data_IF_218250664396
#
_entry.id   IF_218250664396
#
_cell.length_a   1.000
_cell.length_b   1.000
_cell.length_c   1.000
_cell.angle_alpha   90.00
_cell.angle_beta   90.00
_cell.angle_gamma   90.00
#
_symmetry.space_group_name_H-M   'P 1'
#
loop_
_entity.id
_entity.type
_entity.pdbx_description
1 polymer ?
#
# COMPACT_ATOMS: atom_id res chain seq x y z
N UNK A 1 -12.74 64.60 -22.94
CA UNK A 1 -12.27 63.86 -22.46
C UNK A 1 -12.22 62.72 -22.36
N UNK A 2 -11.09 62.46 -23.55
CA UNK A 2 -9.91 62.09 -23.94
C UNK A 2 -9.23 61.84 -23.05
N UNK A 3 -8.35 60.88 -22.89
CA UNK A 3 -7.40 60.12 -23.42
C UNK A 3 -6.98 58.79 -23.21
N UNK A 4 -7.32 58.08 -24.53
CA UNK A 4 -6.73 57.06 -25.11
C UNK A 4 -5.79 55.81 -24.12
N UNK A 5 -5.56 54.60 -24.57
CA UNK A 5 -4.62 54.10 -25.48
C UNK A 5 -3.96 53.06 -24.03
N UNK A 6 -4.49 51.68 -24.50
CA UNK A 6 -3.36 50.41 -24.26
C UNK A 6 -2.22 50.85 -25.44
N UNK A 7 -1.19 50.32 -25.30
CA UNK A 7 -0.90 48.94 -25.45
C UNK A 7 0.46 48.29 -24.54
N UNK A 8 0.34 47.06 -24.57
CA UNK A 8 1.21 45.89 -24.87
C UNK A 8 2.35 45.69 -23.58
N UNK A 9 2.42 44.30 -23.32
CA UNK A 9 4.06 43.61 -23.21
C UNK A 9 4.71 44.32 -22.23
N UNK A 10 5.06 44.14 -21.25
CA UNK A 10 5.81 44.50 -19.82
C UNK A 10 5.93 43.89 -18.76
N UNK A 11 5.52 42.33 -18.55
CA UNK A 11 5.40 41.64 -17.55
C UNK A 11 6.15 40.04 -18.34
N UNK A 12 6.79 40.08 -19.06
CA UNK A 12 7.45 38.76 -19.90
C UNK A 12 8.85 39.64 -19.76
N UNK A 13 9.80 39.54 -18.87
CA UNK A 13 11.19 39.69 -19.01
C UNK A 13 11.59 40.18 -17.74
N UNK A 14 11.50 39.68 -16.16
CA UNK A 14 12.17 40.04 -14.87
C UNK A 14 12.01 38.52 -14.22
N UNK A 15 12.07 37.58 -14.17
CA UNK A 15 13.64 37.06 -13.35
C UNK A 15 14.21 36.10 -13.98
N UNK A 16 15.44 36.68 -14.52
CA UNK A 16 16.41 35.79 -14.69
C UNK A 16 17.44 36.05 -14.83
N UNK A 17 19.02 36.14 -14.15
CA UNK A 17 20.01 36.35 -14.07
C UNK A 17 20.73 37.27 -13.02
N UNK A 18 20.98 36.58 -11.74
CA UNK A 18 22.46 36.87 -11.20
C UNK A 18 22.88 36.12 -10.30
N UNK A 19 24.17 35.62 -9.51
CA UNK A 19 25.19 35.42 -10.97
C UNK A 19 26.03 34.63 -10.22
N UNK A 20 27.03 33.54 -10.91
CA UNK A 20 27.81 32.72 -10.24
C UNK A 20 28.72 33.34 -9.15
N UNK A 21 29.67 32.32 -8.72
CA UNK A 21 30.88 32.17 -7.86
C UNK A 21 31.41 33.15 -7.10
N UNK A 22 31.59 32.30 -6.10
CA UNK A 22 32.96 32.33 -4.99
C UNK A 22 33.56 31.47 -4.68
N UNK A 23 34.80 31.20 -5.16
CA UNK A 23 35.45 30.02 -4.76
C UNK A 23 36.33 30.09 -3.37
N UNK A 24 36.66 29.13 -2.62
CA UNK A 24 38.19 28.67 -1.92
C UNK A 24 37.88 27.81 -1.28
N UNK A 25 38.59 26.56 -0.62
CA UNK A 25 39.56 25.98 -0.98
C UNK A 25 40.75 26.39 0.72
N UNK A 26 40.17 25.34 0.85
CA UNK A 26 41.24 24.52 2.31
C UNK A 26 41.39 23.39 2.01
N UNK A 27 42.18 22.53 1.67
CA UNK A 27 42.77 21.20 1.90
C UNK A 27 43.53 21.09 3.38
N UNK A 28 43.03 20.50 4.15
CA UNK A 28 44.13 20.27 5.25
C UNK A 28 44.42 19.36 5.68
N UNK A 29 45.64 18.88 5.19
CA UNK A 29 46.20 17.31 5.52
C UNK A 29 46.42 16.75 7.50
N UNK A 30 46.19 16.36 7.42
CA UNK A 30 46.74 16.07 9.03
C UNK A 30 46.76 14.25 9.23
N UNK A 31 48.04 14.15 8.59
CA UNK A 31 48.52 12.91 8.90
C UNK A 31 47.85 11.38 9.66
N UNK A 32 48.18 10.45 8.92
CA UNK A 32 48.19 9.38 9.61
C UNK A 32 48.77 8.47 10.89
N UNK A 33 47.94 7.87 11.85
CA UNK A 33 48.96 7.51 13.21
C UNK A 33 49.58 5.95 12.87
N UNK A 34 51.21 5.87 13.33
CA UNK A 34 51.81 5.08 13.53
C UNK A 34 50.71 3.75 13.63
N UNK A 35 52.12 2.29 12.56
CA UNK A 35 50.98 0.95 12.96
C UNK A 35 52.10 0.36 15.05
N UNK A 36 51.47 -0.14 15.42
CA UNK A 36 51.98 -0.68 16.77
C UNK A 36 51.05 -2.52 16.36
N UNK A 37 52.09 -3.05 17.17
CA UNK A 37 52.00 -4.68 17.07
C UNK A 37 50.52 -5.39 17.26
N UNK A 38 50.19 -6.04 16.89
CA UNK A 38 48.83 -7.15 16.56
C UNK A 38 49.11 -8.26 17.56
N UNK A 39 47.87 -8.03 18.88
CA UNK A 39 47.81 -9.18 19.64
C UNK A 39 47.03 -10.22 18.71
N UNK A 40 47.29 -11.31 18.41
CA UNK A 40 46.88 -12.30 18.46
C UNK A 40 45.32 -12.46 19.03
N UNK A 41 44.36 -11.87 18.92
CA UNK A 41 42.95 -12.42 19.96
C UNK A 41 42.26 -12.17 18.92
N UNK A 42 42.11 -13.70 17.65
CA UNK A 42 41.70 -14.32 16.78
C UNK A 42 39.27 -13.92 17.74
N UNK A 43 38.58 -13.31 17.52
CA UNK A 43 37.41 -13.45 18.27
C UNK A 43 36.86 -14.69 16.87
N UNK A 44 36.25 -16.02 17.84
CA UNK A 44 35.46 -16.70 16.66
C UNK A 44 34.67 -15.93 15.96
N UNK A 45 35.17 -16.56 14.52
CA UNK A 45 34.35 -15.97 13.18
C UNK A 45 33.34 -15.51 13.46
N UNK A 46 32.40 -13.74 13.40
CA UNK A 46 31.43 -13.47 13.58
C UNK A 46 30.74 -14.04 12.45
N UNK A 47 29.78 -14.67 12.84
CA UNK A 47 28.95 -15.35 11.67
C UNK A 47 28.28 -14.00 11.43
N UNK A 48 29.07 -13.50 10.29
CA UNK A 48 27.98 -12.53 8.71
C UNK A 48 26.69 -13.12 9.30
N UNK A 49 25.97 -12.95 9.61
CA UNK A 49 24.20 -13.39 10.24
C UNK A 49 24.22 -12.69 8.58
N UNK A 50 24.10 -13.95 7.41
CA UNK A 50 23.47 -13.61 6.24
C UNK A 50 22.30 -13.03 5.96
N UNK A 51 22.18 -12.03 5.20
CA UNK A 51 21.35 -11.56 4.83
C UNK A 51 19.72 -11.87 5.25
N UNK A 52 19.09 -12.08 6.12
CA UNK A 52 17.96 -12.85 6.22
C UNK A 52 17.37 -12.89 4.75
N UNK A 53 17.21 -14.00 4.81
CA UNK A 53 16.53 -14.65 3.63
C UNK A 53 14.81 -13.82 3.42
N UNK A 54 13.99 -13.44 2.53
CA UNK A 54 12.59 -12.80 2.06
C UNK A 54 11.74 -14.11 2.85
N UNK A 55 10.83 -13.93 3.71
CA UNK A 55 9.88 -14.73 3.72
C UNK A 55 8.76 -14.65 2.74
N UNK A 56 8.50 -15.97 2.02
CA UNK A 56 7.84 -16.12 1.09
C UNK A 56 6.03 -16.14 1.52
N UNK A 57 5.17 -15.57 0.51
CA UNK A 57 4.34 -15.28 1.23
C UNK A 57 3.18 -16.00 0.28
N UNK A 58 1.88 -16.35 0.59
CA UNK A 58 1.11 -17.41 0.09
C UNK A 58 -0.53 -17.16 0.18
N UNK A 59 -1.60 -16.41 -0.18
CA UNK A 59 -2.81 -15.75 0.31
C UNK A 59 -3.91 -16.27 -0.30
N UNK A 60 -4.78 -16.57 -0.26
CA UNK A 60 -6.28 -16.69 -0.79
C UNK A 60 -7.49 -16.05 -0.45
N UNK A 61 -7.99 -15.60 -1.27
CA UNK A 61 -9.81 -15.18 -0.84
C UNK A 61 -9.69 -14.03 0.94
N UNK A 62 -8.85 -12.87 0.35
CA UNK A 62 -8.41 -12.22 1.44
C UNK A 62 -8.79 -10.41 1.24
N UNK A 63 -9.57 -10.15 1.90
CA UNK A 63 -9.70 -8.47 1.79
C UNK A 63 -9.30 -8.13 2.94
N UNK A 64 -7.74 -7.17 2.66
CA UNK A 64 -6.55 -7.00 3.12
C UNK A 64 -7.42 -5.62 3.14
N UNK A 65 -7.34 -4.58 4.64
CA UNK A 65 -7.49 -3.95 4.77
C UNK A 65 -6.09 -3.15 5.21
N UNK A 66 -6.06 -1.61 4.26
CA UNK A 66 -5.01 -0.52 3.94
C UNK A 66 -5.25 0.32 4.58
N UNK A 67 -5.75 0.68 6.13
CA UNK A 67 -5.75 2.09 6.66
C UNK A 67 -7.22 1.73 6.56
N UNK A 68 -7.37 3.32 7.48
CA UNK A 68 -9.03 3.03 8.00
C UNK A 68 -10.19 2.73 6.20
N UNK A 69 -9.91 3.81 5.71
CA UNK A 69 -10.27 4.39 4.65
C UNK A 69 -10.26 3.33 3.31
N UNK A 70 -9.50 2.40 3.32
CA UNK A 70 -9.04 1.56 1.96
C UNK A 70 -9.14 -0.10 2.24
N UNK A 71 -9.62 -0.86 1.54
CA UNK A 71 -9.31 -2.15 1.33
C UNK A 71 -9.03 -2.53 0.08
N UNK A 72 -8.55 -3.96 -0.10
CA UNK A 72 -8.28 -4.45 -1.33
C UNK A 72 -8.51 -5.64 -1.24
N UNK A 73 -8.85 -6.79 -1.69
CA UNK A 73 -9.01 -8.01 -2.85
C UNK A 73 -8.26 -8.60 -3.26
N UNK A 74 -7.32 -9.68 -2.61
CA UNK A 74 -6.90 -10.20 -2.71
C UNK A 74 -7.25 -11.71 -3.10
N UNK A 75 -7.60 -12.62 -4.83
CA UNK A 75 -8.13 -13.49 -4.66
C UNK A 75 -7.12 -14.57 -4.45
N UNK A 76 -5.77 -14.02 -4.66
CA UNK A 76 -4.79 -14.74 -4.75
C UNK A 76 -3.40 -14.05 -5.15
N UNK A 77 -2.30 -14.60 -4.31
CA UNK A 77 -1.12 -13.95 -4.39
C UNK A 77 0.32 -15.26 -4.07
N UNK A 78 1.22 -15.61 -4.51
CA UNK A 78 2.32 -15.76 -4.28
C UNK A 78 3.67 -14.82 -4.39
N UNK A 79 4.43 -14.35 -3.19
CA UNK A 79 5.50 -13.52 -3.46
C UNK A 79 6.61 -13.63 -2.60
N UNK A 80 6.85 -12.42 -1.81
CA UNK A 80 7.70 -12.86 -0.71
C UNK A 80 7.49 -11.56 0.00
N UNK A 81 7.49 -11.48 1.23
CA UNK A 81 7.66 -10.21 2.10
C UNK A 81 8.91 -9.81 2.38
N UNK A 82 9.51 -8.72 1.92
CA UNK A 82 11.00 -8.49 2.29
C UNK A 82 11.26 -7.18 2.80
N UNK A 83 12.28 -7.04 3.80
CA UNK A 83 12.51 -6.18 4.96
C UNK A 83 12.78 -4.67 3.70
N UNK A 84 12.16 -3.79 4.62
CA UNK A 84 12.56 -2.17 4.17
C UNK A 84 13.32 -1.74 4.84
N UNK A 85 14.63 -2.35 5.53
CA UNK A 85 15.52 -2.01 6.58
C UNK A 85 16.08 -3.25 7.03
N UNK A 86 17.39 -3.25 7.00
CA UNK A 86 18.43 -4.32 6.85
C UNK A 86 18.64 -4.60 8.53
N UNK A 87 18.63 -3.22 9.33
CA UNK A 87 18.65 -3.36 11.15
C UNK A 87 17.61 -3.88 12.08
N UNK A 88 16.30 -4.20 10.84
CA UNK A 88 15.00 -4.48 11.64
C UNK A 88 14.01 -5.69 10.92
N UNK A 89 14.24 -6.60 11.32
CA UNK A 89 12.92 -7.86 10.79
C UNK A 89 11.88 -7.60 10.58
N UNK A 90 10.82 -7.95 9.28
CA UNK A 90 9.67 -7.60 9.28
C UNK A 90 8.59 -7.72 9.76
N UNK A 91 7.81 -6.93 10.08
CA UNK A 91 6.69 -7.05 11.70
C UNK A 91 5.39 -6.61 11.44
N UNK A 92 4.18 -7.47 11.86
CA UNK A 92 3.19 -7.02 11.15
C UNK A 92 2.66 -5.82 12.68
N UNK A 93 3.45 -5.54 13.30
CA UNK A 93 3.48 -4.67 14.23
C UNK A 93 4.24 -3.17 13.62
N UNK A 94 4.67 -3.39 12.96
CA UNK A 94 5.79 -1.74 11.71
C UNK A 94 5.48 -2.09 10.13
N UNK A 95 3.91 -1.64 9.69
CA UNK A 95 3.61 -1.99 8.75
C UNK A 95 4.85 -1.38 7.32
N UNK A 96 5.57 -0.45 7.82
CA UNK A 96 6.75 -0.01 7.18
C UNK A 96 7.70 -0.79 6.99
N UNK A 97 8.30 -1.51 7.96
CA UNK A 97 8.99 -2.33 7.50
C UNK A 97 9.60 -3.41 6.69
N UNK A 98 8.30 -3.51 6.34
CA UNK A 98 8.38 -4.79 5.02
C UNK A 98 7.53 -4.23 3.65
N UNK A 99 7.47 -4.89 2.60
CA UNK A 99 7.14 -4.64 1.46
C UNK A 99 6.48 -6.04 1.21
N UNK A 100 5.53 -5.97 0.51
CA UNK A 100 4.78 -7.62 -0.25
C UNK A 100 5.40 -7.42 -2.01
N UNK A 101 6.45 -8.13 -2.08
CA UNK A 101 6.85 -8.37 -3.70
C UNK A 101 6.17 -9.54 -4.21
N UNK A 102 5.27 -9.27 -4.56
CA UNK A 102 3.96 -10.15 -5.58
C UNK A 102 5.09 -10.39 -6.81
N UNK A 103 4.78 -12.03 -6.95
CA UNK A 103 5.50 -12.50 -7.80
C UNK A 103 4.45 -12.89 -9.11
N UNK A 104 3.61 -13.07 -8.51
CA UNK A 104 1.98 -14.24 -9.04
C UNK A 104 0.67 -13.36 -8.96
N UNK A 105 -0.33 -12.99 -8.89
CA UNK A 105 -1.89 -13.48 -8.69
C UNK A 105 -2.54 -12.32 -9.10
N UNK A 106 -3.92 -11.94 -8.06
CA UNK A 106 -4.71 -11.25 -8.52
C UNK A 106 -5.10 -10.40 -7.52
N UNK A 107 -4.75 -9.19 -7.82
CA UNK A 107 -5.44 -8.25 -7.06
C UNK A 107 -6.82 -7.27 -7.27
N UNK A 108 -8.03 -7.19 -6.53
CA UNK A 108 -9.07 -6.43 -7.26
C UNK A 108 -9.15 -5.22 -6.25
N UNK A 109 -9.87 -3.93 -6.58
CA UNK A 109 -10.07 -2.79 -5.64
C UNK A 109 -11.60 -2.46 -6.11
N UNK A 110 -12.19 -2.59 -4.93
CA UNK A 110 -13.72 -2.43 -5.69
C UNK A 110 -13.92 -0.50 -5.90
N UNK A 111 -14.60 -0.17 -6.89
CA UNK A 111 -14.91 1.38 -7.43
C UNK A 111 -15.24 1.89 -6.13
N UNK A 112 -16.07 1.35 -5.33
CA UNK A 112 -16.67 2.68 -4.35
C UNK A 112 -15.90 2.73 -3.07
N UNK A 113 -14.60 1.33 -2.66
CA UNK A 113 -13.59 1.45 -2.00
C UNK A 113 -12.80 2.72 -2.36
N UNK A 114 -12.50 2.60 -3.90
CA UNK A 114 -11.07 3.63 -4.42
C UNK A 114 -12.36 5.09 -4.09
N UNK A 115 -13.03 5.01 -4.47
CA UNK A 115 -13.70 6.69 -4.09
C UNK A 115 -14.16 6.65 -2.71
N UNK A 116 -14.52 6.39 -1.65
CA UNK A 116 -14.25 6.06 -0.39
C UNK A 116 -13.04 6.93 0.30
N UNK A 117 -11.81 6.24 -0.32
CA UNK A 117 -10.62 6.36 -0.23
C UNK A 117 -10.14 8.03 -0.65
N UNK A 118 -10.84 8.30 -1.84
CA UNK A 118 -10.11 9.26 -2.50
C UNK A 118 -11.18 10.66 -1.61
N UNK A 119 -12.19 10.89 -1.20
CA UNK A 119 -13.04 11.28 -0.59
C UNK A 119 -12.71 11.67 0.87
N UNK A 120 -11.67 10.50 1.31
CA UNK A 120 -11.07 10.54 2.63
C UNK A 120 -10.59 11.43 2.72
N UNK A 121 -9.61 12.02 1.60
CA UNK A 121 -8.72 12.84 1.68
C UNK A 121 -7.40 12.22 1.69
N UNK A 122 -6.89 10.99 2.05
CA UNK A 122 -5.95 10.31 2.26
C UNK A 122 -4.70 10.26 1.28
N UNK A 123 -4.66 11.03 0.67
CA UNK A 123 -3.76 10.99 -0.68
C UNK A 123 -2.63 12.18 -0.41
N UNK A 124 -2.81 12.77 0.50
CA UNK A 124 -1.73 13.91 1.24
C UNK A 124 -1.62 15.19 0.36
N UNK A 125 -2.50 14.86 -1.22
CA UNK A 125 -2.46 16.15 -1.87
C UNK A 125 -3.54 16.10 -3.02
N UNK A 126 -3.78 14.71 -3.26
CA UNK A 126 -5.11 15.03 -4.19
C UNK A 126 -6.44 15.87 -3.75
N UNK A 127 -6.38 16.36 -2.75
CA UNK A 127 -7.88 16.76 -2.08
C UNK A 127 -8.19 18.39 -2.92
N UNK A 128 -7.97 18.01 -4.46
CA UNK A 128 -8.71 19.23 -4.94
C UNK A 128 -9.72 18.78 -5.35
N UNK A 129 -10.22 17.03 -4.80
CA UNK A 129 -11.69 16.41 -5.41
C UNK A 129 -12.42 16.07 -4.24
N UNK A 130 -13.78 16.36 -3.66
CA UNK A 130 -14.56 15.94 -3.65
C UNK A 130 -15.80 15.32 -3.63
N UNK A 131 -16.74 14.63 -3.13
CA UNK A 131 -17.51 13.98 -3.34
C UNK A 131 -17.55 13.05 -4.56
N UNK A 132 -16.49 12.44 -4.48
CA UNK A 132 -15.81 11.87 -5.93
C UNK A 132 -16.63 10.08 -6.24
N UNK A 133 -17.33 9.92 -7.60
CA UNK A 133 -17.66 9.00 -7.68
C UNK A 133 -17.56 8.59 -8.88
N UNK A 134 -16.59 6.84 -8.69
CA UNK A 134 -16.72 6.12 -10.06
C UNK A 134 -17.34 4.98 -10.75
N UNK A 135 -17.14 4.87 -11.90
CA UNK A 135 -17.65 4.13 -13.30
C UNK A 135 -16.67 3.77 -14.10
N UNK A 136 -16.91 2.60 -14.55
CA UNK A 136 -16.77 1.92 -15.80
C UNK A 136 -17.58 1.96 -17.00
N UNK A 137 -17.31 2.63 -17.61
CA UNK A 137 -17.66 2.02 -19.30
C UNK A 137 -16.99 1.27 -20.33
N UNK A 138 -16.71 -0.13 -20.82
CA UNK A 138 -16.14 -1.04 -21.25
C UNK A 138 -14.87 -1.05 -21.03
N UNK A 139 -14.04 -0.77 -21.33
CA UNK A 139 -12.11 -0.10 -21.09
C UNK A 139 -11.91 1.03 -20.62
N UNK A 140 -13.29 2.23 -20.40
CA UNK A 140 -12.92 3.53 -19.83
C UNK A 140 -13.27 3.36 -18.26
N UNK A 141 -12.90 4.14 -17.81
CA UNK A 141 -13.07 4.79 -16.40
C UNK A 141 -13.71 6.46 -16.63
N UNK A 142 -14.83 6.48 -15.73
CA UNK A 142 -15.08 7.76 -15.71
C UNK A 142 -15.10 8.36 -14.06
N UNK A 143 -14.84 9.32 -14.06
CA UNK A 143 -14.50 9.95 -12.64
C UNK A 143 -15.64 11.07 -12.35
N UNK A 144 -16.40 11.08 -11.48
CA UNK A 144 -17.12 12.09 -11.42
C UNK A 144 -16.63 12.72 -9.92
N UNK A 145 -16.42 14.54 -9.73
CA UNK A 145 -16.39 15.08 -8.51
C UNK A 145 -16.33 16.08 -8.63
N UNK A 146 -16.31 17.48 -7.48
CA UNK A 146 -16.25 18.50 -7.49
C UNK A 146 -14.97 19.05 -6.73
N UNK A 147 -14.59 19.52 -7.69
CA UNK A 147 -12.87 20.51 -7.82
C UNK A 147 -13.16 21.75 -6.81
N UNK A 148 -12.32 21.63 -6.28
CA UNK A 148 -12.19 23.22 -5.06
C UNK A 148 -11.36 23.77 -5.45
N UNK A 149 -11.00 25.21 -6.32
CA UNK A 149 -10.64 26.41 -6.44
C UNK A 149 -11.27 27.33 -5.67
N UNK A 150 -11.13 28.72 -6.20
CA UNK A 150 -12.24 29.75 -5.91
C UNK A 150 -12.99 29.24 -5.64
N UNK A 151 -14.00 28.75 -6.78
CA UNK A 151 -15.21 28.36 -6.37
C UNK A 151 -15.46 26.87 -6.73
N UNK A 152 -16.24 25.76 -5.88
CA UNK A 152 -16.72 24.47 -6.43
C UNK A 152 -16.93 24.54 -7.49
N UNK A 153 -16.24 23.55 -8.73
CA UNK A 153 -16.19 23.38 -9.85
C UNK A 153 -16.93 21.81 -10.06
N UNK A 154 -18.14 21.32 -10.81
CA UNK A 154 -18.39 20.07 -11.22
C UNK A 154 -17.43 19.38 -12.29
N UNK A 155 -16.70 18.62 -11.98
CA UNK A 155 -16.08 17.69 -12.95
C UNK A 155 -16.31 16.62 -13.52
N UNK A 156 -15.68 16.23 -15.02
CA UNK A 156 -15.83 14.88 -15.28
C UNK A 156 -14.66 14.20 -16.27
N UNK A 157 -14.15 13.16 -15.45
CA UNK A 157 -12.75 12.72 -16.03
C UNK A 157 -12.76 11.32 -17.02
N UNK A 158 -12.76 11.29 -18.05
CA UNK A 158 -12.70 9.83 -18.43
C UNK A 158 -11.15 9.48 -18.68
N UNK A 159 -11.06 8.42 -19.15
CA UNK A 159 -9.49 7.38 -19.22
C UNK A 159 -9.16 6.50 -19.16
N UNK A 160 -8.04 5.53 -19.62
CA UNK A 160 -8.02 4.36 -19.57
C UNK A 160 -6.97 3.65 -18.59
N UNK A 161 -6.94 2.57 -18.04
CA UNK A 161 -5.95 1.91 -17.29
C UNK A 161 -4.71 1.38 -17.94
N UNK A 162 -3.84 1.57 -17.73
CA UNK A 162 -2.71 0.61 -17.91
C UNK A 162 -1.49 0.89 -17.19
N UNK A 163 -0.55 -0.78 -16.88
CA UNK A 163 0.23 -1.14 -16.55
C UNK A 163 1.82 -0.55 -17.14
N UNK A 164 2.09 0.19 -16.65
CA UNK A 164 3.69 0.40 -16.41
C UNK A 164 4.78 -0.70 -16.12
N UNK A 165 5.99 -1.00 -17.20
CA UNK A 165 7.07 -2.16 -16.65
C UNK A 165 7.40 -2.04 -15.01
N UNK A 166 7.35 -0.93 -14.61
CA UNK A 166 8.18 -0.31 -13.11
C UNK A 166 6.86 -0.57 -11.72
N UNK A 167 6.22 -1.06 -12.15
CA UNK A 167 5.13 -1.32 -11.10
C UNK A 167 4.23 -0.15 -10.86
N UNK A 168 4.02 1.34 -12.05
CA UNK A 168 3.22 1.81 -11.74
C UNK A 168 2.05 1.70 -12.43
N UNK A 169 0.92 2.31 -12.28
CA UNK A 169 -0.30 2.49 -13.02
C UNK A 169 -0.16 3.74 -13.84
N UNK A 170 -0.56 3.78 -15.17
CA UNK A 170 -0.80 4.78 -15.86
C UNK A 170 -2.43 4.92 -16.29
N UNK A 171 -2.70 6.45 -16.43
CA UNK A 171 -4.14 6.72 -16.30
C UNK A 171 -4.32 7.84 -17.58
N UNK A 172 -4.49 7.85 -18.81
CA UNK A 172 -4.44 7.98 -20.02
C UNK A 172 -5.76 8.71 -19.71
N UNK A 173 -5.72 10.17 -20.03
CA UNK A 173 -7.56 10.92 -20.31
C UNK A 173 -7.35 11.37 -21.51
N UNK A 174 -8.73 10.69 -21.94
CA UNK A 174 -9.50 10.64 -23.23
C UNK A 174 -9.92 11.81 -23.38
N UNK A 175 -10.88 12.25 -21.79
CA UNK A 175 -11.84 13.77 -21.97
C UNK A 175 -11.90 14.01 -20.78
N UNK A 176 -12.39 15.59 -20.74
CA UNK A 176 -12.27 16.21 -19.79
C UNK A 176 -13.71 17.28 -19.45
N UNK A 177 -14.26 17.56 -18.02
CA UNK A 177 -15.40 18.16 -18.69
C UNK A 177 -15.59 18.97 -17.44
N UNK A 178 -15.99 20.24 -17.14
CA UNK A 178 -16.35 21.09 -16.04
C UNK A 178 -17.32 21.61 -16.42
N UNK A 179 -18.42 22.07 -15.60
CA UNK A 179 -19.83 22.14 -15.71
C UNK A 179 -20.83 21.28 -16.55
N UNK A 180 -20.65 20.41 -16.87
CA UNK A 180 -20.69 19.37 -17.98
C UNK A 180 -20.78 20.18 -19.45
N UNK A 181 -19.82 20.92 -19.57
CA UNK A 181 -19.20 21.74 -21.14
C UNK A 181 -17.98 21.06 -21.20
N UNK A 182 -18.10 20.16 -22.39
CA UNK A 182 -16.84 19.52 -23.20
C UNK A 182 -15.89 20.25 -23.47
N UNK A 183 -14.42 20.64 -22.53
CA UNK A 183 -13.42 21.11 -22.86
C UNK A 183 -12.68 20.47 -23.97
N UNK A 184 -13.25 21.12 -25.34
CA UNK A 184 -11.95 20.44 -26.53
C UNK A 184 -11.47 21.50 -26.24
N UNK A 185 -10.19 20.96 -26.14
CA UNK A 185 -8.98 21.57 -25.88
C UNK A 185 -7.52 20.65 -25.45
N UNK A 186 -7.78 19.48 -25.08
CA UNK A 186 -6.91 18.57 -25.29
C UNK A 186 -5.83 18.48 -26.74
N UNK A 187 -6.24 19.08 -27.63
CA UNK A 187 -6.09 19.44 -29.01
C UNK A 187 -6.43 20.69 -29.26
N UNK A 188 -5.19 21.68 -29.26
CA UNK A 188 -4.54 22.81 -29.66
C UNK A 188 -6.03 24.07 -29.25
N UNK A 189 -6.97 24.37 -28.66
CA UNK A 189 -7.99 25.11 -28.69
C UNK A 189 -7.69 26.18 -27.45
N UNK A 190 -7.60 26.11 -26.38
CA UNK A 190 -7.55 26.50 -25.25
C UNK A 190 -6.42 26.10 -24.52
N UNK A 191 -5.68 27.83 -24.00
CA UNK A 191 -4.40 27.22 -22.70
C UNK A 191 -5.40 27.02 -21.63
N UNK A 192 -5.84 25.60 -21.39
CA UNK A 192 -5.50 25.13 -19.72
C UNK A 192 -5.50 23.78 -19.99
N UNK A 193 -3.99 23.64 -19.79
CA UNK A 193 -3.01 22.56 -19.14
C UNK A 193 -3.88 21.30 -18.10
N UNK A 194 -3.86 20.48 -18.51
CA UNK A 194 -4.20 19.93 -16.87
C UNK A 194 -3.08 20.30 -15.91
N UNK A 195 -1.70 20.48 -15.89
CA UNK A 195 -0.73 21.02 -15.19
C UNK A 195 -1.56 22.66 -14.39
N UNK A 196 -2.27 23.21 -15.34
CA UNK A 196 -3.27 24.57 -14.73
C UNK A 196 -4.44 24.05 -13.32
N UNK A 197 -5.00 22.70 -13.51
CA UNK A 197 -5.56 22.36 -12.81
C UNK A 197 -5.03 21.57 -11.66
N UNK A 198 -4.18 20.91 -11.50
CA UNK A 198 -3.65 20.38 -10.23
C UNK A 198 -2.72 21.81 -9.47
N UNK A 199 -2.31 21.93 -8.46
CA UNK A 199 -1.66 22.66 -7.60
C UNK A 199 -0.17 22.39 -8.29
N UNK A 200 1.01 23.19 -8.71
CA UNK A 200 2.12 22.91 -8.67
C UNK A 200 2.90 22.06 -7.32
N UNK A 201 2.08 21.65 -6.86
CA UNK A 201 2.65 20.59 -5.95
C UNK A 201 2.69 19.30 -6.68
N UNK A 202 4.30 19.06 -6.54
CA UNK A 202 4.24 17.64 -6.82
C UNK A 202 3.54 16.42 -5.89
N UNK A 203 2.48 15.86 -6.05
CA UNK A 203 1.78 15.02 -5.00
C UNK A 203 3.12 14.01 -5.25
N UNK A 204 3.70 13.62 -4.10
CA UNK A 204 4.57 12.11 -3.55
C UNK A 204 3.57 10.83 -4.19
N UNK A 205 4.58 10.33 -5.35
CA UNK A 205 3.54 9.39 -6.14
C UNK A 205 2.80 9.27 -7.38
N UNK A 206 2.73 10.48 -7.89
CA UNK A 206 2.21 11.08 -9.16
C UNK A 206 2.80 12.15 -9.77
N UNK A 207 3.04 11.36 -11.20
CA UNK A 207 3.82 12.24 -12.32
C UNK A 207 3.05 12.34 -13.26
N UNK A 208 2.90 13.44 -14.02
CA UNK A 208 1.82 13.82 -14.71
C UNK A 208 2.74 14.22 -15.83
N UNK A 209 2.36 13.76 -17.41
CA UNK A 209 3.06 13.62 -18.50
C UNK A 209 2.06 14.06 -19.42
N UNK A 210 1.95 15.77 -20.04
CA UNK A 210 0.70 15.80 -21.06
C UNK A 210 -0.59 15.07 -20.33
N UNK A 211 -1.33 14.01 -21.09
CA UNK A 211 -2.76 13.19 -20.71
C UNK A 211 -2.35 12.39 -19.63
N UNK A 212 -1.25 11.84 -19.57
CA UNK A 212 -1.13 10.41 -18.78
C UNK A 212 -0.60 10.85 -17.22
N UNK A 213 -1.14 10.19 -16.09
CA UNK A 213 -0.99 10.15 -14.94
C UNK A 213 -0.67 9.01 -14.45
N UNK A 214 1.03 9.08 -13.76
CA UNK A 214 1.77 7.31 -13.73
C UNK A 214 1.77 7.64 -12.14
N UNK A 215 0.83 6.75 -11.70
CA UNK A 215 0.77 6.21 -10.23
C UNK A 215 1.35 5.38 -9.62
N UNK A 216 2.40 5.87 -8.64
CA UNK A 216 3.28 4.79 -7.83
C UNK A 216 2.00 4.44 -6.34
N UNK A 217 2.02 3.59 -6.64
CA UNK A 217 0.87 3.01 -5.68
C UNK A 217 1.54 2.62 -4.19
N UNK A 218 2.62 2.18 -3.96
CA UNK A 218 3.85 2.47 -3.31
C UNK A 218 3.97 3.46 -2.25
N UNK A 219 4.28 4.71 -2.84
CA UNK A 219 3.72 6.18 -2.34
C UNK A 219 2.82 6.92 -2.11
N UNK A 220 1.23 6.40 -2.56
CA UNK A 220 0.28 6.77 -2.75
C UNK A 220 -0.73 6.51 -1.84
N UNK A 221 -0.57 4.83 -1.95
CA UNK A 221 -1.27 3.55 -0.53
C UNK A 221 -0.75 4.10 0.40
N UNK A 222 -1.34 3.64 1.18
CA UNK A 222 -1.16 3.21 2.90
C UNK A 222 -0.68 1.98 2.83
N UNK A 223 0.44 1.49 3.85
CA UNK A 223 1.31 0.38 4.64
C UNK A 223 -0.16 -0.55 4.53
N UNK A 224 0.18 -1.68 4.71
CA UNK A 224 1.91 -3.06 3.64
C UNK A 224 1.36 -2.09 2.66
N UNK A 225 3.15 -2.13 2.18
CA UNK A 225 3.44 -1.81 0.52
C UNK A 225 3.23 -3.18 -0.37
N UNK A 226 2.84 -2.96 -1.25
CA UNK A 226 2.51 -3.83 -2.42
C UNK A 226 3.04 -3.70 -3.76
N UNK A 227 4.30 -4.21 -4.24
CA UNK A 227 5.25 -3.99 -5.49
C UNK A 227 5.24 -5.28 -6.05
N UNK A 228 5.07 -5.34 -7.49
CA UNK A 228 5.29 -6.55 -8.18
C UNK A 228 4.99 -5.84 -9.48
N UNK A 229 5.63 -6.57 -11.01
CA UNK A 229 5.47 -6.78 -11.78
C UNK A 229 3.85 -6.70 -12.76
N UNK A 230 3.24 -5.76 -12.60
CA UNK A 230 1.97 -5.34 -13.31
C UNK A 230 1.77 -6.17 -14.56
N UNK A 231 1.52 -6.90 -14.90
CA UNK A 231 0.86 -7.61 -16.66
C UNK A 231 -0.47 -7.23 -17.06
N UNK A 232 -1.50 -6.88 -16.33
CA UNK A 232 -2.91 -6.74 -16.77
C UNK A 232 -3.54 -6.07 -16.20
N UNK A 233 -4.60 -4.67 -16.21
CA UNK A 233 -5.23 -4.33 -15.72
C UNK A 233 -6.47 -4.54 -16.54
N UNK A 234 -7.71 -4.55 -15.77
CA UNK A 234 -9.18 -4.94 -15.96
C UNK A 234 -9.98 -4.23 -15.71
N UNK A 235 -11.08 -3.38 -16.35
CA UNK A 235 -12.10 -3.40 -15.57
C UNK A 235 -13.32 -3.60 -15.70
N UNK A 236 -13.73 -4.23 -14.54
CA UNK A 236 -15.15 -4.33 -14.06
C UNK A 236 -16.22 -3.78 -13.91
N UNK A 237 -17.47 -4.28 -14.01
CA UNK A 237 -18.75 -3.18 -13.42
C UNK A 237 -19.19 -2.38 -12.01
N UNK A 238 -17.81 -2.98 -11.30
CA UNK A 238 -17.84 -2.54 -9.77
C UNK A 238 -16.28 -2.62 -9.40
N UNK A 239 -15.51 -3.06 -10.39
CA UNK A 239 -13.58 -3.34 -9.63
C UNK A 239 -12.87 -3.02 -10.54
N UNK A 240 -11.50 -2.55 -10.77
CA UNK A 240 -10.42 -2.60 -11.14
C UNK A 240 -9.82 -4.02 -10.58
N UNK A 241 -9.60 -5.17 -11.44
CA UNK A 241 -8.63 -6.03 -11.54
C UNK A 241 -6.82 -5.98 -11.52
N UNK A 242 -6.43 -6.34 -11.34
CA UNK A 242 -4.88 -5.82 -11.63
C UNK A 242 -4.48 -7.35 -11.40
N UNK A 243 -3.35 -7.67 -12.66
CA UNK A 243 -2.88 -8.88 -12.15
C UNK A 243 -1.23 -8.94 -12.43
N UNK A 244 -0.96 -9.86 -11.76
CA UNK A 244 0.71 -9.81 -11.62
C UNK A 244 1.43 -11.21 -11.92
N UNK A 245 2.18 -10.53 -12.36
CA UNK A 245 3.36 -11.73 -13.27
C UNK A 245 2.32 -12.59 -14.26
N UNK A 246 2.53 -13.50 -14.61
CA UNK A 246 1.37 -14.46 -15.86
C UNK A 246 0.41 -15.26 -14.62
N UNK A 247 -0.34 -14.16 -13.93
CA UNK A 247 -1.32 -14.79 -13.33
C UNK A 247 -2.23 -15.59 -14.48
N UNK A 248 -3.36 -17.00 -13.87
CA UNK A 248 -4.34 -17.48 -14.59
C UNK A 248 -4.88 -16.36 -14.41
N UNK A 249 -6.42 -16.42 -15.34
CA UNK A 249 -7.53 -15.54 -14.93
C UNK A 249 -8.41 -16.30 -14.42
N UNK A 250 -8.35 -17.56 -13.94
CA UNK A 250 -9.96 -18.17 -13.52
C UNK A 250 -10.23 -18.34 -12.02
N UNK A 251 -11.12 -17.72 -12.07
CA UNK A 251 -11.32 -17.29 -10.60
C UNK A 251 -12.22 -18.55 -9.56
N UNK A 252 -12.81 -19.24 -11.10
CA UNK A 252 -13.27 -20.68 -10.51
C UNK A 252 -13.02 -21.88 -9.59
N UNK A 253 -11.86 -22.05 -10.13
CA UNK A 253 -10.88 -22.97 -9.46
C UNK A 253 -10.22 -22.30 -8.13
N UNK A 254 -10.49 -20.82 -7.90
CA UNK A 254 -9.97 -20.85 -6.89
C UNK A 254 -10.39 -19.96 -5.90
N UNK A 255 -11.99 -19.84 -6.05
CA UNK A 255 -13.12 -19.65 -5.16
C UNK A 255 -13.30 -21.26 -4.51
N UNK A 256 -12.94 -22.25 -4.56
CA UNK A 256 -12.61 -23.57 -3.72
C UNK A 256 -11.86 -24.02 -2.98
N UNK A 257 -10.66 -22.92 -2.82
CA UNK A 257 -10.03 -22.43 -1.38
C UNK A 257 -10.38 -22.21 -0.08
N UNK A 258 -9.98 -22.60 1.03
CA UNK A 258 -9.95 -21.67 1.97
C UNK A 258 -9.61 -20.30 2.28
N UNK A 259 -9.57 -19.66 3.04
CA UNK A 259 -9.90 -18.31 2.59
C UNK A 259 -8.54 -18.40 3.96
N UNK A 260 -6.69 -17.98 3.81
CA UNK A 260 -6.11 -17.68 4.17
C UNK A 260 -4.39 -17.13 4.03
N UNK A 261 -3.87 -16.54 4.40
CA UNK A 261 -2.54 -15.92 4.69
C UNK A 261 -1.15 -17.15 5.28
N UNK A 262 -0.06 -16.95 4.77
CA UNK A 262 0.63 -18.61 4.64
C UNK A 262 2.05 -17.46 4.31
N UNK A 263 2.86 -17.57 5.50
CA UNK A 263 4.10 -17.29 5.66
C UNK A 263 4.66 -18.35 5.79
N UNK A 264 6.32 -18.41 4.60
CA UNK A 264 7.22 -19.68 5.21
C UNK A 264 8.81 -19.08 4.96
N UNK A 265 9.58 -19.28 5.53
CA UNK A 265 10.91 -18.88 5.72
C UNK A 265 11.42 -17.81 6.31
N UNK A 266 12.63 -17.21 6.01
CA UNK A 266 13.50 -15.57 6.58
C UNK A 266 12.48 -15.42 7.97
N UNK A 267 12.20 -14.42 8.48
CA UNK A 267 12.05 -14.03 9.95
C UNK A 267 11.09 -12.87 9.62
N UNK A 268 10.11 -13.22 10.84
CA UNK A 268 9.10 -12.77 11.04
C UNK A 268 8.64 -11.86 12.44
N UNK A 269 8.49 -11.09 12.75
CA UNK A 269 7.64 -10.06 14.47
C UNK A 269 6.15 -10.10 14.34
N UNK A 270 5.42 -10.44 15.36
CA UNK A 270 4.16 -9.58 15.42
C UNK A 270 3.54 -10.15 17.34
N UNK A 271 3.66 -8.94 17.39
CA UNK A 271 3.18 -8.52 19.02
C UNK A 271 4.48 -8.87 19.81
N UNK A 272 4.51 -10.26 20.88
CA UNK A 272 5.96 -10.18 21.05
C UNK A 272 6.49 -11.41 20.86
N UNK A 273 6.24 -11.83 19.96
CA UNK A 273 6.91 -13.22 19.29
C UNK A 273 7.88 -12.97 17.64
N UNK A 274 8.87 -13.58 17.60
CA UNK A 274 9.98 -13.66 16.60
C UNK A 274 10.10 -14.60 16.34
N UNK A 275 9.62 -15.00 15.17
CA UNK A 275 9.76 -16.33 14.44
C UNK A 275 10.97 -16.29 13.62
N UNK A 276 11.87 -17.33 13.74
CA UNK A 276 13.05 -17.52 12.65
C UNK A 276 12.56 -18.85 12.07
N UNK A 277 13.38 -18.67 10.12
CA UNK A 277 12.10 -19.64 9.69
C UNK A 277 10.99 -19.69 9.87
N UNK A 278 9.87 -18.98 9.09
CA UNK A 278 8.89 -18.94 9.60
C UNK A 278 8.27 -20.13 8.93
N UNK A 279 7.12 -20.24 9.54
CA UNK A 279 5.91 -21.63 9.10
C UNK A 279 4.81 -20.92 10.20
N UNK A 280 4.06 -20.12 9.35
CA UNK A 280 2.44 -19.19 9.84
C UNK A 280 1.35 -19.30 8.69
N UNK A 281 0.36 -19.62 9.10
CA UNK A 281 -0.60 -19.78 8.18
C UNK A 281 -1.55 -18.67 9.11
N UNK A 282 -2.47 -18.10 8.70
CA UNK A 282 -3.58 -17.42 9.31
C UNK A 282 -4.47 -18.02 8.45
N UNK A 283 -6.03 -18.04 8.87
CA UNK A 283 -6.89 -18.80 8.68
C UNK A 283 -8.31 -18.17 8.83
N UNK A 284 -9.35 -17.89 8.47
CA UNK A 284 -10.43 -17.30 8.36
C UNK A 284 -11.30 -18.46 9.51
N UNK A 285 -12.06 -18.27 10.05
CA UNK A 285 -13.08 -18.33 11.33
C UNK A 285 -14.00 -18.23 11.04
N UNK A 286 -14.37 -17.15 10.05
CA UNK A 286 -15.69 -16.47 9.94
C UNK A 286 -16.98 -17.31 9.06
N UNK A 287 -16.62 -17.94 7.90
CA UNK A 287 -16.93 -19.09 7.04
C UNK A 287 -17.49 -17.82 5.75
N UNK A 288 -17.16 -16.44 5.78
CA UNK A 288 -17.31 -15.40 4.63
C UNK A 288 -16.93 -15.52 3.43
N UNK A 289 -17.22 -15.03 2.10
CA UNK A 289 -16.65 -15.22 1.47
C UNK A 289 -14.68 -14.69 1.09
N UNK A 290 -14.52 -14.11 2.13
CA UNK A 290 -13.31 -13.07 2.32
C UNK A 290 -13.03 -12.95 3.68
N UNK A 291 -11.86 -13.61 3.66
CA UNK A 291 -11.06 -13.40 4.88
C UNK A 291 -10.87 -11.45 5.87
N UNK A 292 -12.05 -11.29 6.12
CA UNK A 292 -11.35 -9.52 6.36
C UNK A 292 -10.16 -9.36 7.40
N UNK A 293 -8.91 -9.17 7.09
CA UNK A 293 -7.67 -9.14 7.93
C UNK A 293 -6.93 -7.49 7.45
N UNK A 294 -7.25 -6.95 8.99
CA UNK A 294 -6.17 -6.06 9.03
C UNK A 294 -5.20 -6.30 9.87
N UNK A 295 -4.16 -6.38 9.19
CA UNK A 295 -2.52 -6.34 9.57
C UNK A 295 -2.06 -5.44 10.07
N UNK A 296 -2.29 -4.31 10.62
CA UNK A 296 -2.80 -3.39 11.59
C UNK A 296 -2.79 -3.60 12.47
N UNK A 297 -4.37 -3.44 12.71
CA UNK A 297 -4.54 -3.62 13.73
C UNK A 297 -4.77 -5.33 14.01
N UNK A 298 -4.17 -6.26 13.70
CA UNK A 298 -4.19 -7.80 13.66
C UNK A 298 -4.93 -8.60 15.55
N UNK A 299 -4.22 -7.62 16.56
CA UNK A 299 -3.89 -8.04 17.58
C UNK A 299 -5.78 -8.16 17.85
N UNK A 300 -6.71 -7.51 17.59
CA UNK A 300 -7.87 -7.42 17.65
C UNK A 300 -8.75 -8.34 16.87
N UNK A 301 -8.05 -9.03 16.30
CA UNK A 301 -8.83 -10.16 16.18
C UNK A 301 -8.34 -11.42 16.20
N UNK A 302 -6.81 -11.59 16.70
CA UNK A 302 -5.82 -12.35 17.29
C UNK A 302 -6.30 -12.98 18.87
N UNK A 303 -6.70 -12.26 19.37
CA UNK A 303 -7.62 -11.97 20.84
C UNK A 303 -8.75 -12.99 20.67
N UNK A 304 -9.62 -12.95 19.61
CA UNK A 304 -10.60 -13.67 19.55
C UNK A 304 -10.27 -15.00 18.82
N UNK A 305 -9.45 -15.32 18.30
CA UNK A 305 -8.58 -16.24 17.84
C UNK A 305 -8.65 -17.98 18.45
N UNK A 306 -7.90 -18.22 17.93
CA UNK A 306 -7.87 -19.95 18.17
C UNK A 306 -6.21 -20.15 17.97
N UNK A 307 -5.13 -20.51 18.25
CA UNK A 307 -4.03 -20.83 17.81
C UNK A 307 -3.60 -22.35 18.10
N UNK A 308 -2.91 -23.23 17.00
CA UNK A 308 -2.47 -24.24 17.25
C UNK A 308 -0.89 -24.13 17.01
N UNK A 309 0.09 -25.22 17.31
CA UNK A 309 1.69 -25.81 17.10
C UNK A 309 1.25 -26.59 15.94
N UNK A 310 1.92 -26.57 15.85
CA UNK A 310 1.77 -28.04 14.39
C UNK A 310 2.97 -28.85 14.88
N UNK A 311 2.82 -30.17 13.90
CA UNK A 311 4.11 -31.17 14.30
C UNK A 311 5.59 -30.51 14.05
N UNK A 312 5.99 -29.69 13.19
CA UNK A 312 6.66 -29.53 12.59
C UNK A 312 7.30 -28.21 13.08
N UNK A 313 6.28 -27.46 14.34
CA UNK A 313 6.87 -26.40 15.10
C UNK A 313 6.18 -25.24 14.53
N UNK A 314 5.81 -25.02 13.50
CA UNK A 314 4.67 -24.43 13.30
C UNK A 314 3.31 -23.44 13.71
N UNK A 315 2.87 -22.42 13.39
CA UNK A 315 1.96 -21.96 14.18
C UNK A 315 0.83 -21.40 12.59
N UNK A 316 -0.18 -22.13 13.25
CA UNK A 316 -1.63 -22.01 12.70
C UNK A 316 -2.86 -21.03 13.67
N UNK A 317 -2.60 -20.44 12.92
CA UNK A 317 -4.22 -19.32 13.88
C UNK A 317 -5.58 -19.07 13.34
N UNK A 318 -6.41 -19.37 14.04
CA UNK A 318 -7.75 -19.09 13.18
C UNK A 318 -8.00 -17.56 13.77
N UNK A 319 -8.65 -16.64 12.93
CA UNK A 319 -8.68 -15.67 13.24
C UNK A 319 -10.52 -15.03 13.35
N UNK A 320 -11.15 -14.47 13.71
CA UNK A 320 -12.39 -14.24 13.10
C UNK A 320 -11.83 -12.82 12.18
N UNK A 321 -13.19 -12.49 11.42
CA UNK A 321 -12.95 -11.43 10.43
C UNK A 321 -13.26 -9.92 11.61
N UNK A 322 -12.67 -8.54 10.83
CA UNK A 322 -12.39 -7.39 11.40
C UNK A 322 -13.67 -7.13 11.97
N UNK A 323 -14.51 -6.83 11.08
CA UNK A 323 -15.51 -6.64 10.84
C UNK A 323 -16.94 -7.66 12.59
N UNK A 324 -16.33 -8.82 12.48
CA UNK A 324 -17.03 -9.52 13.58
C UNK A 324 -16.63 -9.48 14.92
N UNK A 325 -15.74 -8.70 15.63
CA UNK A 325 -14.82 -8.24 16.78
C UNK A 325 -15.46 -7.41 17.26
N UNK A 326 -16.04 -7.77 18.82
CA UNK A 326 -17.43 -7.13 19.04
C UNK A 326 -16.15 -6.83 20.48
N UNK A 327 -16.63 -5.78 21.05
CA UNK A 327 -15.67 -5.04 22.58
C UNK A 327 -15.55 -6.39 23.82
N UNK A 328 -16.71 -7.37 23.49
CA UNK A 328 -17.23 -8.01 25.21
C UNK A 328 -16.68 -9.51 25.63
N UNK A 329 -15.93 -10.04 23.94
CA UNK A 329 -15.14 -10.99 25.00
C UNK A 329 -14.44 -10.51 25.52
N UNK A 330 -13.75 -9.94 27.02
CA UNK A 330 -12.66 -10.30 27.73
C UNK A 330 -12.44 -12.21 27.64
N UNK A 331 -11.41 -12.48 27.36
CA UNK A 331 -10.64 -13.57 27.43
C UNK A 331 -10.35 -13.11 29.27
N UNK A 332 -10.34 -14.26 30.00
CA UNK A 332 -9.76 -13.54 31.26
C UNK A 332 -8.46 -14.03 31.39
N UNK A 333 -7.33 -13.15 31.90
CA UNK A 333 -6.36 -13.14 31.39
C UNK A 333 -5.72 -14.27 32.95
N UNK A 334 -5.42 -15.23 32.58
CA UNK A 334 -4.44 -16.08 33.70
C UNK A 334 -4.54 -15.91 34.46
N UNK A 335 -4.92 -15.79 35.56
CA UNK A 335 -4.26 -14.72 37.00
C UNK A 335 -3.31 -15.47 37.29
N UNK A 336 -2.06 -14.79 38.72
CA UNK A 336 -1.17 -15.87 39.07
C UNK A 336 -2.26 -16.70 40.33
N UNK A 337 -2.90 -15.70 40.74
CA UNK A 337 -4.08 -16.73 42.05
C UNK A 337 -4.63 -18.20 41.53
N UNK A 338 -5.13 -17.83 39.96
CA UNK A 338 -5.30 -18.96 39.10
C UNK A 338 -4.39 -20.43 39.22
N UNK A 339 -3.44 -19.54 38.94
CA UNK A 339 -2.26 -20.30 38.10
C UNK A 339 -1.50 -21.68 39.74
N UNK A 340 -1.93 -20.47 40.86
CA UNK A 340 -1.94 -21.30 42.38
C UNK A 340 -2.88 -22.66 42.82
N UNK A 341 -3.84 -21.94 42.29
CA UNK A 341 -5.15 -22.99 42.42
C UNK A 341 -4.77 -24.42 41.43
N UNK A 342 -4.52 -25.57 41.16
CA UNK A 342 -4.33 -26.63 41.05
C UNK A 342 -6.15 -27.30 40.51
N UNK A 343 -6.87 -27.30 41.40
CA UNK A 343 -7.98 -27.53 41.50
C UNK A 343 -9.15 -26.31 40.61
N UNK A 344 -8.43 -25.38 40.27
CA UNK A 344 -9.31 -24.25 39.49
C UNK A 344 -9.61 -25.01 38.11
N UNK A 345 -11.10 -24.87 37.96
CA UNK A 345 -11.47 -25.57 36.30
C UNK A 345 -10.53 -24.19 35.60
N UNK A 346 -10.19 -24.88 34.07
CA UNK A 346 -10.07 -24.51 32.91
C UNK A 346 -10.41 -23.32 32.55
N UNK A 347 -10.31 -22.31 32.03
CA UNK A 347 -10.99 -20.83 31.72
C UNK A 347 -12.16 -21.96 30.41
N UNK A 348 -13.16 -21.34 30.39
CA UNK A 348 -14.18 -21.66 29.25
C UNK A 348 -13.78 -21.50 27.88
N UNK A 349 -13.12 -21.06 27.64
CA UNK A 349 -12.53 -20.85 26.05
C UNK A 349 -11.49 -21.91 25.68
N UNK A 350 -10.83 -22.35 26.70
CA UNK A 350 -9.91 -22.99 26.45
C UNK A 350 -10.82 -24.66 26.08
N UNK A 351 -10.50 -25.44 24.35
CA UNK A 351 -11.21 -26.52 24.39
C UNK A 351 -10.51 -27.94 24.66
N UNK A 352 -11.47 -28.64 25.14
CA UNK A 352 -11.49 -29.55 25.99
C UNK A 352 -11.42 -30.99 24.77
N UNK A 353 -10.38 -31.43 25.01
CA UNK A 353 -9.74 -32.63 24.38
C UNK A 353 -10.52 -33.78 24.71
#
# INVERSE_FOLDING_TARGET
MTKRLIPLVAALMLILTSSASFFWGRHVAIRSPKVSPQRDDTPPPFVRVGEAAPTNIYAHNLLLRKGPHFSIYIRWIQGQMVRTRQDKNPSFDDPESFVLMIQKGLISVRLSDLAGFLNAGATGGVGALTNVSIETKGDQIKIHGTAHKIIPLPVTIVGTLAPLPDGRIQFHILSFSVLRLPLKGLLGGFHLSLADLTPKSQTPGIMIAGNDFDFDTQRLLPPPHIHGQMTKVVLSSDQIRVFYGNAPESDAQLSEWHNFLKFSGGSLNFGKITMNDVDLTMIDASQDPWFDLDLVNYQAQLVQGYSRITTGAGLEIFMPDANVVSPKKVQEAVTLDWLKNRHSSLPADVPRH
#
